data_IF_704254448919
#
_entry.id   IF_704254448919
#
_cell.length_a   1.000
_cell.length_b   1.000
_cell.length_c   1.000
_cell.angle_alpha   90.00
_cell.angle_beta   90.00
_cell.angle_gamma   90.00
#
_symmetry.space_group_name_H-M   'P 1'
#
loop_
_entity.id
_entity.type
_entity.pdbx_description
1 polymer ?
#
# COMPACT_ATOMS: atom_id res chain seq x y z
N UNK A 1 -3.51 -10.38 -4.16
CA UNK A 1 -4.13 -9.47 -3.14
C UNK A 1 -3.55 -8.44 -2.81
N UNK A 2 -4.33 -7.40 -2.64
CA UNK A 2 -3.15 -5.94 -1.89
C UNK A 2 -3.29 -6.56 -0.35
N UNK A 3 -4.31 -7.16 0.20
CA UNK A 3 -4.14 -7.46 1.27
C UNK A 3 -2.91 -8.62 2.05
N UNK A 4 -1.58 -8.83 1.30
CA UNK A 4 -1.14 -9.78 1.36
C UNK A 4 0.70 -9.07 1.41
N UNK A 5 0.29 -7.30 1.23
CA UNK A 5 1.48 -6.32 1.81
C UNK A 5 1.32 -5.98 2.75
N UNK A 6 2.65 -5.79 3.87
CA UNK A 6 2.53 -5.67 4.86
C UNK A 6 2.86 -4.05 5.21
N UNK A 7 3.20 -3.26 4.24
CA UNK A 7 3.19 -1.86 4.51
C UNK A 7 1.79 -1.53 3.82
N UNK A 8 1.16 -1.73 3.23
CA UNK A 8 -0.48 -1.84 2.79
C UNK A 8 -0.87 -1.70 4.29
N UNK A 9 -1.01 -2.93 5.14
CA UNK A 9 -1.68 -3.26 6.16
C UNK A 9 -1.09 -2.52 7.46
N UNK A 10 -0.32 -2.01 7.31
CA UNK A 10 0.59 -0.91 8.35
C UNK A 10 -0.28 -0.09 8.05
N UNK A 11 -0.15 1.12 6.71
CA UNK A 11 -1.11 2.37 6.57
C UNK A 11 -2.21 2.11 6.76
N UNK A 12 -3.21 1.01 6.30
CA UNK A 12 -4.50 1.19 6.74
C UNK A 12 -5.09 0.70 8.10
N UNK A 13 -4.02 -0.06 9.55
CA UNK A 13 -4.37 0.11 10.43
C UNK A 13 -3.93 0.97 11.24
N UNK A 14 -2.78 2.09 10.77
CA UNK A 14 -2.53 3.60 11.44
C UNK A 14 -3.63 4.71 10.93
N UNK A 15 -4.58 3.88 9.76
CA UNK A 15 -5.42 4.81 9.14
C UNK A 15 -6.25 4.68 10.23
N UNK A 16 -7.36 3.56 10.35
CA UNK A 16 -8.06 3.01 11.24
C UNK A 16 -7.40 3.53 13.14
N UNK A 17 -6.30 3.76 13.61
CA UNK A 17 -6.03 3.95 14.76
C UNK A 17 -6.17 5.45 14.99
N UNK A 18 -5.97 6.20 13.68
CA UNK A 18 -6.28 7.77 13.60
C UNK A 18 -7.47 8.25 13.30
N UNK A 19 -8.35 7.44 13.48
CA UNK A 19 -10.00 7.75 12.62
C UNK A 19 -9.99 7.81 11.75
N UNK A 20 -9.17 7.72 10.47
CA UNK A 20 -9.25 8.09 8.63
C UNK A 20 -10.11 6.96 8.41
N UNK A 21 -11.32 6.47 8.94
CA UNK A 21 -12.22 5.85 8.11
C UNK A 21 -12.69 6.44 7.09
N UNK A 22 -13.02 7.48 7.31
CA UNK A 22 -13.75 8.02 6.37
C UNK A 22 -12.45 8.32 4.51
N UNK A 23 -11.61 8.43 5.16
CA UNK A 23 -10.28 8.22 3.70
C UNK A 23 -10.52 7.48 3.20
N UNK A 24 -10.53 6.06 3.78
CA UNK A 24 -10.18 4.49 3.51
C UNK A 24 -11.86 4.67 2.61
N UNK A 25 -12.90 4.87 2.96
CA UNK A 25 -13.61 5.09 1.78
C UNK A 25 -13.71 5.85 0.92
N UNK A 26 -13.08 6.74 1.05
CA UNK A 26 -12.94 8.30 -0.16
C UNK A 26 -12.22 7.30 -1.31
N UNK A 27 -11.27 6.88 -0.99
CA UNK A 27 -10.46 6.16 -1.80
C UNK A 27 -11.13 4.85 -2.30
N UNK A 28 -12.06 4.40 -1.67
CA UNK A 28 -12.92 2.90 -2.38
C UNK A 28 -14.03 3.73 -3.64
N UNK A 29 -14.89 5.17 -2.94
CA UNK A 29 -15.48 5.61 -3.65
C UNK A 29 -14.58 6.37 -5.28
N UNK A 30 -13.51 6.67 -5.63
CA UNK A 30 -12.05 7.37 -6.31
C UNK A 30 -11.96 5.84 -7.27
N UNK A 31 -11.81 5.20 -6.52
CA UNK A 31 -11.25 3.62 -7.21
C UNK A 31 -12.94 2.96 -7.78
N UNK A 32 -14.06 3.08 -7.53
CA UNK A 32 -15.39 2.61 -8.12
C UNK A 32 -14.91 3.65 -9.34
N UNK A 33 -15.41 4.84 -9.15
CA UNK A 33 -14.95 6.52 -10.27
C UNK A 33 -14.23 5.40 -11.51
N UNK A 34 -13.38 5.33 -11.14
CA UNK A 34 -11.94 4.53 -12.36
C UNK A 34 -12.43 3.41 -12.59
N UNK A 35 -13.43 2.83 -12.10
CA UNK A 35 -13.92 1.41 -13.13
C UNK A 35 -14.52 1.49 -14.05
N UNK A 36 -15.25 2.87 -14.21
CA UNK A 36 -15.95 2.74 -15.18
C UNK A 36 -15.22 3.74 -16.68
N UNK A 37 -14.05 4.33 -16.29
CA UNK A 37 -13.23 5.01 -17.58
C UNK A 37 -12.48 4.35 -18.22
N UNK A 38 -12.04 4.55 -19.37
CA UNK A 38 -10.76 4.05 -19.91
C UNK A 38 -9.36 3.91 -18.89
N UNK A 39 -8.69 2.75 -19.07
CA UNK A 39 -7.29 2.89 -18.29
C UNK A 39 -6.25 3.71 -18.65
N UNK A 40 -6.34 4.24 -19.72
CA UNK A 40 -5.79 5.23 -20.30
C UNK A 40 -5.94 6.72 -19.36
N UNK A 41 -6.66 6.74 -18.75
CA UNK A 41 -7.33 7.69 -18.42
C UNK A 41 -7.51 7.51 -16.62
N UNK A 42 -7.25 6.39 -16.22
CA UNK A 42 -7.47 5.80 -14.77
C UNK A 42 -6.20 6.52 -13.98
N UNK A 43 -6.52 7.19 -12.45
CA UNK A 43 -5.50 7.57 -12.04
C UNK A 43 -5.52 6.13 -10.60
N UNK A 44 -4.59 6.01 -9.51
CA UNK A 44 -3.87 5.63 -8.84
C UNK A 44 -4.37 6.08 -7.21
N UNK A 45 -5.63 5.88 -7.14
CA UNK A 45 -6.07 6.61 -5.73
C UNK A 45 -5.68 5.89 -4.38
N UNK A 46 -5.19 4.89 -4.56
CA UNK A 46 -4.67 3.70 -3.71
C UNK A 46 -3.30 4.62 -2.63
N UNK A 47 -2.75 5.32 -3.47
CA UNK A 47 -1.44 6.23 -3.24
C UNK A 47 -2.10 6.46 -1.92
N UNK A 48 -3.40 7.27 -1.89
CA UNK A 48 -4.11 8.22 -0.83
C UNK A 48 -3.86 7.72 0.45
N UNK A 49 -3.96 6.30 0.92
CA UNK A 49 -3.46 5.52 1.83
C UNK A 49 -2.35 6.02 2.80
N UNK A 50 -1.46 5.84 1.60
CA UNK A 50 -0.08 6.11 2.31
C UNK A 50 0.53 7.82 2.75
N UNK A 51 -0.23 8.84 2.17
CA UNK A 51 0.22 10.01 2.00
C UNK A 51 -0.32 10.62 3.53
N UNK A 52 -0.95 10.34 4.45
CA UNK A 52 -0.65 11.08 5.74
C UNK A 52 0.23 10.61 6.69
N UNK A 53 0.93 9.65 6.21
CA UNK A 53 2.19 8.60 6.93
C UNK A 53 3.41 8.91 6.39
N UNK A 54 4.34 9.10 7.20
CA UNK A 54 6.33 8.79 6.69
C UNK A 54 6.27 7.78 6.58
N UNK A 55 7.27 7.43 5.49
CA UNK A 55 7.97 6.11 5.48
C UNK A 55 8.69 5.52 7.16
N UNK A 56 8.79 6.17 7.58
CA UNK A 56 9.13 5.74 9.60
C UNK A 56 7.96 5.55 10.38
N UNK A 57 6.51 5.99 10.05
CA UNK A 57 5.70 5.46 10.78
C UNK A 57 5.36 4.44 10.12
N UNK A 58 4.60 3.88 8.87
CA UNK A 58 4.74 2.82 8.29
C UNK A 58 5.99 1.55 9.02
N UNK A 59 6.81 1.55 8.90
CA UNK A 59 8.00 1.37 9.51
C UNK A 59 7.38 0.72 10.86
N UNK A 60 7.82 1.86 11.89
CA UNK A 60 7.38 1.59 12.79
C UNK A 60 6.44 0.50 12.95
N UNK A 61 5.40 0.38 12.87
CA UNK A 61 4.20 -0.15 12.46
C UNK A 61 3.83 -1.50 11.94
N UNK A 62 4.73 -1.48 11.06
CA UNK A 62 5.55 -2.96 10.48
C UNK A 62 6.03 -3.30 11.75
N UNK A 63 7.17 -3.07 11.84
CA UNK A 63 7.87 -3.37 12.84
C UNK A 63 6.86 -3.81 14.46
N UNK A 64 5.71 -3.13 14.89
CA UNK A 64 4.86 -3.71 15.83
C UNK A 64 3.97 -4.96 15.50
N UNK A 65 3.81 -4.85 14.18
CA UNK A 65 2.75 -5.66 13.18
C UNK A 65 3.55 -7.20 13.56
N UNK A 66 4.87 -7.01 13.13
CA UNK A 66 5.61 -8.04 13.19
C UNK A 66 6.68 -8.92 14.25
N UNK A 67 6.01 -7.93 15.49
CA UNK A 67 7.13 -8.04 16.62
C UNK A 67 6.40 -9.65 17.59
N UNK A 68 7.94 -10.27 17.74
CA UNK A 68 7.37 -11.34 17.96
C UNK A 68 6.65 -11.79 19.07
N UNK A 69 5.11 -12.62 19.46
CA UNK A 69 4.49 -12.80 20.34
C UNK A 69 4.88 -14.01 20.59
N UNK A 70 4.96 -14.07 22.22
CA UNK A 70 4.93 -15.84 23.21
C UNK A 70 6.15 -16.33 22.84
N UNK A 71 7.41 -15.05 22.86
CA UNK A 71 8.54 -15.71 23.02
C UNK A 71 9.66 -15.17 24.09
N UNK A 72 10.95 -15.26 24.34
CA UNK A 72 11.43 -15.09 25.51
C UNK A 72 12.27 -13.89 25.10
N UNK A 73 12.36 -13.30 24.28
CA UNK A 73 12.76 -12.49 23.70
C UNK A 73 12.40 -11.19 23.84
N UNK A 74 12.51 -9.90 24.77
CA UNK A 74 12.18 -8.64 23.99
C UNK A 74 12.80 -7.83 24.38
N UNK A 75 13.85 -7.70 22.98
CA UNK A 75 14.58 -6.71 22.15
C UNK A 75 13.64 -5.39 22.10
N UNK A 76 14.49 -4.79 21.03
CA UNK A 76 13.70 -3.96 19.96
C UNK A 76 13.42 -4.22 19.19
N UNK A 77 12.85 -3.97 18.15
CA UNK A 77 12.35 -4.26 16.59
C UNK A 77 12.59 -3.10 15.92
N UNK A 78 13.39 -3.12 14.93
CA UNK A 78 13.31 -2.06 14.06
C UNK A 78 13.12 -2.57 12.64
N UNK A 79 12.21 -2.28 12.06
CA UNK A 79 12.33 -2.16 10.00
C UNK A 79 12.89 -1.50 9.37
N UNK A 80 13.53 -1.34 9.13
CA UNK A 80 14.19 -0.12 7.77
C UNK A 80 13.70 -0.67 6.23
N UNK A 81 13.12 0.19 5.93
CA UNK A 81 13.14 0.37 4.30
C UNK A 81 14.12 0.47 3.69
N UNK A 82 14.51 -0.21 2.51
CA UNK A 82 15.29 1.01 1.50
C UNK A 82 14.67 2.12 0.88
N UNK A 83 15.41 3.23 0.88
CA UNK A 83 14.52 4.39 0.27
C UNK A 83 14.44 4.27 -1.14
N UNK A 84 13.30 4.83 -2.26
CA UNK A 84 13.79 4.52 -3.44
C UNK A 84 14.44 5.37 -4.09
N UNK A 85 15.43 6.26 -3.59
CA UNK A 85 16.46 6.72 -4.18
C UNK A 85 17.39 6.37 -3.95
N UNK A 86 17.89 5.15 -3.04
CA UNK A 86 19.02 4.37 -2.84
C UNK A 86 18.62 2.94 -3.72
N UNK A 87 17.49 2.81 -4.16
CA UNK A 87 17.09 1.91 -4.91
C UNK A 87 17.73 2.24 -6.53
N UNK A 88 17.32 3.06 -6.91
CA UNK A 88 17.91 3.73 -8.05
C UNK A 88 18.95 3.77 -8.11
N UNK A 89 19.79 4.20 -7.22
CA UNK A 89 21.44 3.98 -7.21
C UNK A 89 21.93 2.93 -7.28
N UNK A 90 21.30 1.54 -6.77
CA UNK A 90 21.66 0.49 -5.96
C UNK A 90 21.52 -0.18 -7.55
N UNK A 91 20.38 -0.33 -8.52
CA UNK A 91 19.94 -1.01 -9.51
C UNK A 91 19.72 0.22 -10.65
N UNK A 92 20.49 0.27 -11.22
CA UNK A 92 20.67 0.98 -12.25
C UNK A 92 20.30 0.67 -14.32
N UNK A 93 19.76 -0.43 -14.25
CA UNK A 93 18.94 -1.14 -14.79
C UNK A 93 17.69 -1.73 -15.31
N UNK A 94 16.91 -1.64 -14.17
CA UNK A 94 15.71 -1.71 -14.10
C UNK A 94 15.55 -1.22 -12.63
N UNK A 95 14.13 0.30 -13.15
CA UNK A 95 14.07 1.04 -11.47
C UNK A 95 13.24 0.23 -10.50
N UNK A 96 12.24 -0.68 -11.03
CA UNK A 96 11.54 -1.78 -10.57
C UNK A 96 10.64 -0.67 -9.14
N UNK A 97 10.53 0.84 -9.04
CA UNK A 97 10.10 1.30 -8.11
C UNK A 97 8.40 1.30 -8.08
N UNK A 98 8.31 1.05 -9.22
CA UNK A 98 6.55 1.39 -9.12
C UNK A 98 5.82 -0.03 -8.28
N UNK A 99 6.85 -0.85 -7.56
CA UNK A 99 6.11 -1.54 -6.56
C UNK A 99 6.14 -1.24 -5.08
N UNK A 100 6.83 -0.09 -4.98
CA UNK A 100 7.06 0.67 -3.71
C UNK A 100 6.77 1.77 -3.69
N UNK A 101 6.36 3.02 -4.76
CA UNK A 101 6.00 3.95 -5.40
C UNK A 101 4.00 4.10 -5.62
N UNK A 102 3.95 2.89 -6.20
CA UNK A 102 2.76 2.72 -6.89
C UNK A 102 1.94 3.90 -8.61
N UNK A 103 3.39 4.45 -8.87
CA UNK A 103 3.40 4.70 -10.08
C UNK A 103 3.66 3.39 -10.77
N UNK A 104 2.24 2.87 -11.49
CA UNK A 104 2.76 2.07 -12.48
C UNK A 104 2.79 2.83 -13.70
N UNK A 105 3.96 2.09 -14.54
CA UNK A 105 4.26 2.74 -15.60
C UNK A 105 2.98 1.97 -17.29
N UNK A 106 1.63 1.83 -16.44
CA UNK A 106 1.19 0.83 -17.73
C UNK A 106 -0.18 1.49 -17.10
N UNK A 107 -1.19 1.75 -17.92
CA UNK A 107 -2.86 2.14 -18.01
C UNK A 107 -2.89 0.90 -16.92
N UNK A 108 -2.94 -0.02 -17.65
CA UNK A 108 -3.53 -1.59 -17.14
C UNK A 108 -2.83 -1.64 -15.54
N UNK A 109 -1.68 -1.52 -15.48
CA UNK A 109 -1.47 -1.35 -13.49
C UNK A 109 -2.32 -0.80 -13.12
N UNK A 110 -2.59 0.36 -12.91
CA UNK A 110 -3.60 1.23 -12.26
C UNK A 110 -4.71 0.87 -12.43
N UNK A 111 -5.73 0.11 -13.27
CA UNK A 111 -6.75 -0.84 -13.39
C UNK A 111 -6.39 -1.38 -12.65
N UNK A 112 -5.69 -2.61 -12.53
CA UNK A 112 -5.31 -3.78 -11.21
C UNK A 112 -5.14 -3.34 -9.71
N UNK A 113 -4.86 -2.11 -9.36
CA UNK A 113 -4.69 -1.59 -8.30
C UNK A 113 -5.69 -1.04 -7.71
N UNK A 114 -6.47 -0.39 -8.62
CA UNK A 114 -7.98 0.18 -8.66
C UNK A 114 -8.68 -1.12 -8.03
N UNK A 115 -9.10 -1.83 -8.98
CA UNK A 115 -9.20 -3.43 -8.47
C UNK A 115 -9.39 -4.08 -6.92
N UNK A 116 -8.01 -4.16 -7.14
CA UNK A 116 -7.46 -4.97 -5.65
C UNK A 116 -7.91 -4.61 -4.58
N UNK A 117 -7.83 -3.56 -4.58
CA UNK A 117 -8.56 -2.04 -3.42
C UNK A 117 -9.75 -2.35 -3.13
N UNK A 118 -10.89 -2.19 -4.18
CA UNK A 118 -11.86 -2.28 -4.05
C UNK A 118 -12.71 -3.78 -3.19
N UNK A 119 -11.57 -4.93 -4.28
CA UNK A 119 -11.88 -6.74 -3.52
C UNK A 119 -11.66 -6.52 -1.90
N UNK A 120 -10.62 -5.80 -2.18
CA UNK A 120 -9.84 -6.04 -0.56
C UNK A 120 -11.07 -5.02 0.82
N UNK A 121 -11.66 -3.73 0.16
CA UNK A 121 -12.57 -3.46 1.10
C UNK A 121 -13.95 -3.99 1.15
N UNK A 122 -14.28 -4.87 0.05
CA UNK A 122 -15.15 -5.70 -0.01
C UNK A 122 -15.62 -6.74 1.07
N UNK A 123 -14.06 -6.72 1.20
CA UNK A 123 -13.79 -8.40 1.79
C UNK A 123 -14.44 -9.47 0.63
N UNK A 124 -13.99 -9.55 -0.27
CA UNK A 124 -14.22 -10.59 -1.28
C UNK A 124 -13.03 -11.31 -1.35
N UNK A 125 -13.07 -12.51 -0.88
CA UNK A 125 -11.71 -13.34 -1.21
C UNK A 125 -11.54 -13.87 -2.41
N UNK A 126 -10.34 -13.27 -3.39
CA UNK A 126 -10.36 -13.48 -5.06
C UNK A 126 -9.32 -12.93 -5.42
N UNK A 127 -8.48 -13.39 -6.43
CA UNK A 127 -7.70 -12.89 -7.54
C UNK A 127 -7.65 -11.10 -7.96
N UNK A 128 -7.34 -9.86 -7.83
CA UNK A 128 -8.38 -8.92 -9.10
C UNK A 128 -8.01 -9.00 -10.14
N UNK A 129 -7.94 -10.15 -10.82
CA UNK A 129 -7.64 -9.96 -12.42
C UNK A 129 -9.09 -9.95 -12.93
#
# INVERSE_FOLDING_TARGET
>A
DIGKFIAFQAAVNLAKERGLKELLREVYQLCFEQSHKDPREMKNYVKMIYEPFSDEEISRKVADMVYPQNVSWNGELEVVFQSVENLHKSITSCTGDWFFTGDYPTPGGFKVVNRAFMNYYEKKEGRAY
#
